data_IF_315790273612
#
_entry.id   IF_315790273612
#
_cell.length_a   1.000
_cell.length_b   1.000
_cell.length_c   1.000
_cell.angle_alpha   90.00
_cell.angle_beta   90.00
_cell.angle_gamma   90.00
#
_symmetry.space_group_name_H-M   'P 1'
#
loop_
_entity.id
_entity.type
_entity.pdbx_description
1 polymer ?
#
# COMPACT_ATOMS: atom_id res chain seq x y z
N UNK A 1 -22.52 -0.38 4.64
CA UNK A 1 -22.96 -0.57 2.82
C UNK A 1 -23.81 -0.90 2.30
N UNK A 2 -24.40 -0.41 1.22
CA UNK A 2 -25.16 -0.89 0.50
C UNK A 2 -24.97 -1.76 -1.20
N UNK A 3 -24.96 -3.51 -0.72
CA UNK A 3 -24.72 -3.95 -1.37
C UNK A 3 -25.92 -4.28 -2.66
N UNK A 4 -25.71 -3.51 -3.71
CA UNK A 4 -26.85 -3.65 -4.84
C UNK A 4 -26.42 -4.51 -6.13
N UNK A 5 -26.36 -5.84 -5.36
CA UNK A 5 -25.70 -6.97 -6.55
C UNK A 5 -27.19 -7.30 -7.41
N UNK A 6 -26.73 -7.74 -8.54
CA UNK A 6 -28.01 -8.97 -9.32
C UNK A 6 -27.43 -10.57 -8.72
N UNK A 7 -26.90 -10.95 -7.50
CA UNK A 7 -26.92 -11.72 -6.62
C UNK A 7 -26.39 -11.28 -4.97
N UNK A 8 -27.07 -11.77 -4.09
CA UNK A 8 -26.40 -11.52 -2.54
C UNK A 8 -25.16 -12.19 -2.65
N UNK A 9 -24.21 -11.65 -1.46
CA UNK A 9 -22.89 -11.96 -1.18
C UNK A 9 -22.86 -13.42 -0.27
N UNK A 10 -21.98 -14.22 -0.62
CA UNK A 10 -22.18 -15.48 0.72
C UNK A 10 -21.57 -15.13 1.81
N UNK A 11 -20.74 -14.05 1.93
CA UNK A 11 -20.38 -13.90 3.68
C UNK A 11 -20.45 -12.24 3.66
N UNK A 12 -20.67 -12.15 5.17
CA UNK A 12 -20.35 -10.78 5.59
C UNK A 12 -18.98 -10.65 6.64
N UNK A 13 -18.57 -9.89 6.73
CA UNK A 13 -17.17 -9.80 7.96
C UNK A 13 -17.82 -8.85 8.86
N UNK A 14 -17.53 -9.07 10.14
CA UNK A 14 -17.55 -8.21 11.18
C UNK A 14 -16.39 -7.20 11.37
N UNK A 15 -16.65 -5.66 11.46
CA UNK A 15 -15.35 -4.40 12.19
C UNK A 15 -15.37 -4.80 13.55
N UNK A 16 -13.77 -4.81 13.95
CA UNK A 16 -13.51 -4.21 14.78
C UNK A 16 -13.95 -3.13 16.32
N UNK A 17 -14.37 -2.49 15.09
CA UNK A 17 -15.00 -1.40 15.94
C UNK A 17 -16.95 -1.24 17.24
N UNK A 18 -16.67 -0.85 17.78
CA UNK A 18 -18.12 -0.75 18.39
C UNK A 18 -18.98 0.10 17.91
N UNK A 19 -20.72 0.23 17.63
CA UNK A 19 -21.70 0.41 17.12
C UNK A 19 -22.24 1.03 17.84
N UNK A 20 -22.77 2.07 18.89
CA UNK A 20 -23.52 2.20 19.68
C UNK A 20 -23.22 1.95 21.14
N UNK A 21 -21.93 1.14 21.24
CA UNK A 21 -21.16 0.85 22.83
C UNK A 21 -21.00 -0.80 22.65
N UNK A 22 -21.73 -1.25 21.17
CA UNK A 22 -21.17 -3.03 21.45
C UNK A 22 -20.89 -2.87 20.10
N UNK A 23 -19.44 -3.62 20.63
CA UNK A 23 -18.32 -4.12 19.40
C UNK A 23 -19.41 -4.99 18.06
N UNK A 24 -19.16 -5.09 16.80
CA UNK A 24 -20.03 -5.35 15.76
C UNK A 24 -20.63 -6.65 15.72
N UNK A 25 -19.54 -7.62 16.22
CA UNK A 25 -19.63 -9.16 16.67
C UNK A 25 -20.54 -9.83 17.22
N UNK A 26 -21.01 -8.67 18.51
CA UNK A 26 -21.94 -9.09 19.23
C UNK A 26 -23.35 -8.42 19.48
N UNK A 27 -23.43 -7.54 18.35
CA UNK A 27 -24.36 -6.50 18.26
C UNK A 27 -25.70 -7.50 17.34
N UNK A 28 -26.70 -7.82 18.06
CA UNK A 28 -27.72 -8.28 17.78
C UNK A 28 -28.53 -7.57 16.94
N UNK A 29 -28.69 -6.24 17.00
CA UNK A 29 -29.35 -5.09 16.20
C UNK A 29 -28.86 -5.09 14.77
N UNK A 30 -27.53 -5.34 14.74
CA UNK A 30 -27.31 -5.37 13.72
C UNK A 30 -26.88 -6.75 12.59
N UNK A 31 -27.31 -7.70 12.95
CA UNK A 31 -26.63 -8.83 12.55
C UNK A 31 -27.94 -10.13 12.85
N UNK A 32 -28.85 -9.75 13.69
CA UNK A 32 -29.97 -10.45 13.40
C UNK A 32 -31.09 -8.77 13.03
N UNK A 33 -31.29 -8.31 13.87
CA UNK A 33 -32.91 -7.68 13.27
C UNK A 33 -32.27 -7.16 11.98
N UNK A 34 -31.59 -6.20 11.58
CA UNK A 34 -31.26 -6.02 10.62
C UNK A 34 -30.93 -6.98 9.14
N UNK A 35 -29.68 -7.29 9.76
CA UNK A 35 -29.42 -8.30 8.36
C UNK A 35 -29.99 -9.47 8.32
N UNK A 36 -29.84 -10.65 9.53
CA UNK A 36 -30.85 -11.90 9.56
C UNK A 36 -32.25 -11.61 9.06
N UNK A 37 -33.12 -10.48 9.67
CA UNK A 37 -34.27 -10.23 9.86
C UNK A 37 -35.07 -9.41 8.76
N UNK A 38 -34.48 -7.83 8.55
CA UNK A 38 -35.46 -7.04 7.77
C UNK A 38 -34.56 -7.48 6.25
N UNK A 39 -32.94 -7.61 6.34
CA UNK A 39 -32.83 -7.85 4.61
C UNK A 39 -32.68 -9.19 4.02
N UNK A 40 -32.70 -10.16 5.18
CA UNK A 40 -33.30 -11.58 4.84
C UNK A 40 -31.93 -12.49 4.33
N UNK A 41 -30.82 -12.10 5.08
CA UNK A 41 -29.43 -12.02 4.85
C UNK A 41 -29.31 -13.98 5.12
N UNK A 42 -28.75 -14.77 4.52
CA UNK A 42 -28.34 -16.18 5.21
C UNK A 42 -27.10 -16.57 4.41
N UNK A 43 -26.30 -15.66 4.02
CA UNK A 43 -24.92 -16.41 3.95
C UNK A 43 -24.11 -16.18 5.08
N UNK A 44 -22.75 -16.72 5.32
CA UNK A 44 -22.35 -16.42 6.55
C UNK A 44 -21.53 -14.89 7.40
N UNK A 45 -21.65 -15.20 8.29
CA UNK A 45 -20.88 -13.98 9.06
C UNK A 45 -19.82 -14.53 9.55
N UNK A 46 -18.38 -14.13 9.44
CA UNK A 46 -16.92 -14.19 10.07
C UNK A 46 -17.08 -12.67 10.54
N UNK A 47 -15.89 -13.02 11.86
CA UNK A 47 -15.62 -12.01 12.25
C UNK A 47 -14.16 -11.28 11.49
N UNK A 48 -13.52 -10.10 11.83
CA UNK A 48 -12.05 -9.89 11.02
C UNK A 48 -11.33 -10.45 12.18
N UNK A 49 -9.96 -10.07 11.96
CA UNK A 49 -8.97 -11.23 12.00
C UNK A 49 -8.45 -10.87 13.97
N UNK A 50 -8.99 -11.65 15.05
CA UNK A 50 -9.13 -11.82 16.35
C UNK A 50 -10.34 -10.37 16.92
N UNK A 51 -11.42 -10.27 15.88
CA UNK A 51 -12.56 -9.20 15.68
C UNK A 51 -13.73 -10.23 16.78
N UNK A 52 -13.42 -11.03 17.56
CA UNK A 52 -14.69 -11.51 18.36
C UNK A 52 -14.43 -11.12 19.98
N UNK A 53 -15.46 -10.72 20.24
CA UNK A 53 -15.29 -9.76 21.66
C UNK A 53 -15.61 -11.08 22.56
N UNK A 54 -16.63 -12.13 22.26
CA UNK A 54 -17.07 -13.19 23.55
C UNK A 54 -17.32 -14.08 22.92
N UNK A 55 -17.26 -15.30 23.86
CA UNK A 55 -17.87 -16.50 23.40
C UNK A 55 -19.42 -16.69 22.68
N UNK A 56 -20.30 -15.88 23.87
CA UNK A 56 -21.62 -15.84 23.98
C UNK A 56 -22.80 -15.18 23.60
N UNK A 57 -22.24 -13.81 23.62
CA UNK A 57 -23.04 -12.62 22.97
C UNK A 57 -23.10 -12.92 21.74
N UNK A 58 -21.86 -13.19 21.03
CA UNK A 58 -21.45 -13.10 19.68
C UNK A 58 -22.10 -14.41 18.57
N UNK A 59 -21.94 -15.31 19.32
CA UNK A 59 -22.93 -16.66 19.11
C UNK A 59 -24.85 -16.24 18.57
N UNK A 60 -25.27 -15.35 19.75
CA UNK A 60 -26.66 -14.96 19.73
C UNK A 60 -27.10 -13.90 19.12
N UNK A 61 -25.66 -12.90 18.76
CA UNK A 61 -25.72 -12.36 17.35
C UNK A 61 -25.87 -12.60 16.22
N UNK A 62 -25.37 -13.70 15.95
CA UNK A 62 -25.31 -14.20 14.61
C UNK A 62 -24.16 -14.38 14.14
N UNK A 63 -22.77 -14.42 15.18
CA UNK A 63 -21.28 -14.24 14.29
C UNK A 63 -21.37 -15.88 14.22
N UNK A 64 -21.16 -16.40 12.65
CA UNK A 64 -21.00 -17.89 12.33
C UNK A 64 -20.06 -18.53 13.16
N UNK A 65 -19.01 -17.73 12.64
CA UNK A 65 -17.60 -18.08 12.53
C UNK A 65 -16.47 -17.15 13.09
N UNK A 66 -15.80 -17.75 14.19
CA UNK A 66 -14.58 -16.87 14.80
C UNK A 66 -13.42 -17.00 13.93
N UNK A 67 -12.26 -16.32 13.54
CA UNK A 67 -11.14 -15.62 12.91
C UNK A 67 -10.26 -15.34 13.36
N UNK A 68 -9.35 -16.01 13.63
CA UNK A 68 -8.45 -17.10 12.84
C UNK A 68 -8.70 -18.29 13.51
N UNK A 69 -8.33 -19.34 12.92
CA UNK A 69 -8.24 -20.95 13.54
C UNK A 69 -7.16 -20.55 14.74
N UNK A 70 -7.29 -21.78 15.63
CA UNK A 70 -7.02 -21.68 17.39
C UNK A 70 -7.52 -20.42 17.62
N UNK A 71 -9.38 -20.65 17.81
CA UNK A 71 -10.19 -19.90 17.92
C UNK A 71 -10.10 -19.33 19.66
N UNK A 72 -9.74 -18.43 19.75
CA UNK A 72 -9.52 -17.65 21.26
C UNK A 72 -10.45 -17.68 21.86
N UNK A 73 -11.55 -17.14 21.79
CA UNK A 73 -12.59 -16.94 22.77
C UNK A 73 -13.78 -18.56 22.88
N UNK A 74 -13.28 -19.46 21.76
CA UNK A 74 -14.48 -20.28 21.66
C UNK A 74 -14.35 -21.80 21.62
N UNK A 75 -12.54 -22.14 21.82
CA UNK A 75 -12.25 -23.29 21.54
C UNK A 75 -12.35 -23.84 22.88
N UNK A 76 -11.76 -23.06 23.95
CA UNK A 76 -12.03 -23.31 25.53
C UNK A 76 -13.34 -23.71 26.30
N UNK A 77 -14.34 -23.75 25.36
CA UNK A 77 -15.49 -23.63 25.88
C UNK A 77 -16.79 -24.60 25.08
N UNK A 78 -16.01 -24.70 23.65
CA UNK A 78 -17.40 -25.16 23.13
C UNK A 78 -16.57 -26.63 22.47
N UNK A 79 -15.40 -26.60 22.11
CA UNK A 79 -14.99 -28.00 21.98
C UNK A 79 -14.97 -28.89 22.91
N UNK A 80 -15.74 -28.70 24.35
CA UNK A 80 -16.05 -29.78 24.87
C UNK A 80 -17.58 -30.44 24.71
N UNK A 81 -18.25 -29.54 23.95
CA UNK A 81 -19.77 -29.99 23.02
C UNK A 81 -19.90 -30.46 21.96
N UNK A 82 -18.85 -29.92 20.63
CA UNK A 82 -18.65 -30.64 19.45
C UNK A 82 -17.50 -30.77 19.04
N UNK A 83 -17.46 -32.12 18.70
CA UNK A 83 -16.93 -32.82 17.50
C UNK A 83 -18.01 -33.66 17.01
N UNK A 84 -17.70 -33.84 15.25
CA UNK A 84 -16.29 -33.34 14.66
C UNK A 84 -16.87 -33.56 13.39
N UNK A 85 -16.17 -32.69 12.48
CA UNK A 85 -15.65 -32.93 10.71
C UNK A 85 -17.07 -31.98 10.15
N UNK A 86 -15.85 -30.96 9.01
CA UNK A 86 -16.70 -30.42 8.35
C UNK A 86 -17.49 -31.43 7.39
N UNK A 87 -18.83 -30.28 6.69
CA UNK A 87 -19.21 -30.60 5.70
C UNK A 87 -18.83 -30.71 3.80
N UNK A 88 -18.95 -31.92 3.66
CA UNK A 88 -18.58 -31.93 2.34
C UNK A 88 -19.33 -30.06 1.42
N UNK A 89 -20.33 -30.35 1.14
CA UNK A 89 -20.31 -28.86 1.32
C UNK A 89 -20.05 -27.48 1.79
N UNK A 90 -19.20 -27.58 2.70
CA UNK A 90 -18.14 -26.44 2.88
C UNK A 90 -17.22 -26.61 2.31
N UNK A 91 -16.53 -27.69 2.06
CA UNK A 91 -15.67 -27.70 1.62
C UNK A 91 -15.34 -27.52 -0.29
N UNK A 92 -16.57 -27.84 -0.78
CA UNK A 92 -16.76 -27.97 -2.16
C UNK A 92 -16.96 -26.51 -2.20
N UNK A 93 -17.48 -25.51 -1.57
CA UNK A 93 -17.51 -24.04 -1.53
C UNK A 93 -16.70 -23.29 -1.62
N UNK A 94 -15.65 -23.79 -0.40
CA UNK A 94 -14.15 -23.41 -0.18
C UNK A 94 -13.29 -23.55 -1.63
N UNK A 95 -13.07 -24.71 -2.35
CA UNK A 95 -12.77 -25.21 -3.57
C UNK A 95 -13.37 -24.53 -4.38
N UNK A 96 -14.52 -23.98 -4.75
CA UNK A 96 -14.99 -23.22 -5.84
C UNK A 96 -14.27 -22.28 -5.39
N UNK A 97 -14.50 -21.34 -3.87
CA UNK A 97 -14.01 -19.67 -4.12
C UNK A 97 -12.63 -19.64 -4.54
N UNK A 98 -11.66 -20.69 -4.24
CA UNK A 98 -10.41 -20.81 -4.58
C UNK A 98 -10.00 -21.56 -5.83
N UNK A 99 -10.92 -21.85 -6.32
CA UNK A 99 -10.72 -21.89 -7.93
C UNK A 99 -9.92 -20.68 -8.68
N UNK A 100 -8.78 -20.93 -9.13
CA UNK A 100 -7.87 -19.60 -9.57
C UNK A 100 -8.61 -19.00 -10.49
N UNK A 101 -9.20 -18.24 -10.49
CA UNK A 101 -10.16 -17.04 -11.66
C UNK A 101 -8.94 -16.45 -12.00
N UNK A 102 -8.65 -17.18 -13.49
CA UNK A 102 -7.18 -16.44 -14.85
C UNK A 102 -7.55 -14.80 -15.04
N UNK A 103 -7.33 -14.24 -13.96
CA UNK A 103 -8.53 -12.60 -14.24
C UNK A 103 -6.55 -12.17 -15.60
N UNK A 104 -7.64 -11.98 -16.87
CA UNK A 104 -6.69 -11.34 -17.48
C UNK A 104 -5.87 -10.14 -17.66
N UNK A 105 -4.52 -10.40 -17.86
CA UNK A 105 -3.79 -8.89 -18.11
C UNK A 105 -4.78 -7.55 -18.50
N UNK A 106 -5.10 -8.32 -19.43
CA UNK A 106 -6.45 -7.33 -20.50
C UNK A 106 -7.58 -6.37 -19.45
N UNK A 107 -7.97 -7.09 -18.49
CA UNK A 107 -8.66 -6.93 -17.52
C UNK A 107 -8.37 -5.74 -16.66
N UNK A 108 -6.92 -6.51 -15.62
CA UNK A 108 -6.59 -5.12 -14.77
C UNK A 108 -5.91 -3.89 -15.48
N UNK A 109 -5.46 -3.79 -16.86
CA UNK A 109 -4.92 -3.22 -17.60
C UNK A 109 -6.46 -2.08 -18.38
N UNK A 110 -7.38 -2.29 -18.51
CA UNK A 110 -8.90 -2.02 -18.53
C UNK A 110 -9.80 -1.74 -17.90
N UNK A 111 -9.57 -1.98 -16.44
CA UNK A 111 -9.95 -1.16 -15.18
C UNK A 111 -8.80 -0.22 -14.55
N UNK A 112 -7.64 -0.31 -14.77
CA UNK A 112 -6.96 0.58 -14.56
C UNK A 112 -6.99 1.61 -15.21
N UNK A 113 -7.40 1.72 -16.49
CA UNK A 113 -7.11 2.78 -17.74
C UNK A 113 -8.60 3.63 -17.47
N UNK A 114 -9.72 2.73 -17.35
CA UNK A 114 -11.29 3.32 -16.72
C UNK A 114 -11.36 3.83 -15.51
N UNK A 115 -10.84 3.85 -14.95
CA UNK A 115 -10.55 4.08 -13.46
C UNK A 115 -10.05 5.97 -13.49
N UNK A 116 -9.01 6.11 -14.15
CA UNK A 116 -8.14 7.09 -14.10
C UNK A 116 -9.02 8.57 -14.48
N UNK A 117 -9.37 9.17 -13.76
CA UNK A 117 -9.39 10.80 -13.65
C UNK A 117 -9.17 11.97 -14.22
N UNK A 118 -9.21 12.32 -15.10
CA UNK A 118 -8.51 13.43 -15.73
C UNK A 118 -9.55 14.69 -15.48
N UNK A 119 -8.56 14.99 -13.97
CA UNK A 119 -9.37 16.27 -13.39
C UNK A 119 -9.13 17.79 -14.07
N UNK A 120 -7.86 17.77 -14.80
CA UNK A 120 -7.78 18.85 -15.51
C UNK A 120 -7.13 18.86 -16.46
N UNK A 121 -7.49 19.47 -17.72
CA UNK A 121 -6.82 19.79 -18.91
C UNK A 121 -6.98 20.88 -19.97
N UNK A 122 -6.65 21.97 -19.25
CA UNK A 122 -7.51 22.84 -20.01
C UNK A 122 -6.70 23.80 -21.13
N UNK A 123 -5.30 23.75 -21.40
CA UNK A 123 -4.91 23.52 -22.57
C UNK A 123 -4.89 22.76 -23.48
N UNK A 124 -5.60 21.46 -23.06
CA UNK A 124 -5.61 20.58 -24.27
C UNK A 124 -4.46 19.55 -24.32
N UNK A 125 -3.32 19.61 -23.60
CA UNK A 125 -2.14 18.97 -23.23
C UNK A 125 -1.88 17.45 -23.85
N UNK A 126 -3.37 16.87 -23.44
CA UNK A 126 -3.57 15.21 -23.45
C UNK A 126 -5.05 15.07 -24.35
N UNK A 127 -4.59 14.27 -25.52
CA UNK A 127 -4.06 13.33 -25.17
C UNK A 127 -2.00 13.64 -26.16
N UNK A 128 -1.35 13.29 -25.28
CA UNK A 128 0.04 13.22 -25.98
C UNK A 128 0.04 12.53 -27.48
N UNK A 129 0.03 13.50 -29.04
CA UNK A 129 0.48 13.03 -29.86
C UNK A 129 1.37 12.50 -30.16
N UNK A 130 1.36 10.74 -30.59
CA UNK A 130 2.13 10.47 -30.62
C UNK A 130 3.74 10.45 -31.87
N UNK A 131 3.17 10.80 -32.67
CA UNK A 131 4.15 11.19 -34.03
C UNK A 131 4.95 12.42 -33.50
N UNK A 132 4.54 13.86 -33.16
CA UNK A 132 5.50 14.79 -32.68
C UNK A 132 6.11 14.43 -31.24
N UNK A 133 5.95 13.34 -30.49
CA UNK A 133 6.85 12.70 -29.22
C UNK A 133 8.14 11.75 -30.18
N UNK A 134 8.14 11.54 -31.77
CA UNK A 134 9.36 10.94 -32.02
C UNK A 134 10.40 11.43 -31.94
N UNK A 135 11.60 10.45 -31.73
CA UNK A 135 13.39 11.03 -30.89
C UNK A 135 13.17 12.43 -30.27
N UNK A 136 11.52 12.31 -29.44
CA UNK A 136 11.74 13.69 -28.34
C UNK A 136 12.45 13.24 -27.47
N UNK A 137 12.66 13.67 -26.56
CA UNK A 137 13.06 13.75 -24.84
C UNK A 137 11.81 13.90 -24.09
N UNK A 138 11.30 13.22 -23.56
CA UNK A 138 10.41 12.77 -22.25
C UNK A 138 10.61 12.69 -21.62
N UNK A 139 10.39 13.52 -19.88
CA UNK A 139 11.20 13.08 -18.87
C UNK A 139 10.60 12.45 -17.35
N UNK A 140 10.52 12.18 -16.32
CA UNK A 140 9.96 11.49 -15.43
C UNK A 140 10.85 11.78 -14.20
N UNK A 141 10.25 12.63 -13.72
CA UNK A 141 11.08 12.88 -11.98
C UNK A 141 9.88 12.08 -11.21
N UNK A 142 10.10 11.83 -10.15
CA UNK A 142 8.87 11.56 -8.84
C UNK A 142 9.40 10.48 -7.83
N UNK A 143 8.88 10.58 -6.74
CA UNK A 143 8.88 9.38 -6.11
C UNK A 143 8.31 8.05 -6.62
N UNK A 144 7.19 8.13 -7.59
CA UNK A 144 6.42 7.39 -8.06
C UNK A 144 6.41 6.98 -9.23
N UNK A 145 7.49 7.75 -9.49
CA UNK A 145 7.95 7.72 -11.86
C UNK A 145 8.76 6.82 -12.56
N UNK A 146 9.56 6.03 -11.31
CA UNK A 146 9.95 5.02 -11.98
C UNK A 146 8.65 3.79 -11.79
N UNK A 147 8.96 3.68 -10.93
CA UNK A 147 7.96 2.11 -10.46
C UNK A 147 6.28 2.34 -10.85
N UNK A 148 6.13 3.56 -9.63
CA UNK A 148 4.79 3.57 -9.04
C UNK A 148 4.26 2.21 -8.28
N UNK A 149 3.42 3.33 -7.57
CA UNK A 149 2.15 2.30 -6.28
C UNK A 149 1.39 1.95 -6.89
N UNK A 150 1.26 0.01 -6.47
CA UNK A 150 0.56 -0.64 -7.27
C UNK A 150 -0.79 -1.03 -6.18
N UNK A 151 -0.73 -0.94 -5.06
CA UNK A 151 -1.61 -1.19 -3.66
C UNK A 151 -1.91 -0.06 -2.83
N UNK A 152 -2.74 -0.63 -1.73
CA UNK A 152 -2.58 0.07 -0.56
C UNK A 152 -1.83 -1.28 0.22
N UNK A 153 -1.40 -0.57 1.71
CA UNK A 153 -0.79 -1.23 2.85
C UNK A 153 -1.76 -1.99 3.41
N UNK A 154 -1.21 -3.43 4.12
CA UNK A 154 -1.93 -4.04 4.90
C UNK A 154 -2.35 -5.52 4.05
N UNK A 155 -3.68 -5.97 4.77
CA UNK A 155 -4.88 -7.39 4.41
C UNK A 155 -4.97 -7.05 2.50
N UNK A 156 -4.97 -5.96 2.17
CA UNK A 156 -5.66 -5.33 0.76
C UNK A 156 -3.98 -5.80 -0.19
N UNK A 157 -3.21 -5.73 0.57
CA UNK A 157 -1.46 -5.60 0.06
C UNK A 157 -1.56 -7.11 -1.05
N UNK A 158 -0.62 -7.54 -1.72
CA UNK A 158 -0.62 -8.91 -2.67
C UNK A 158 0.72 -9.07 -3.34
N UNK A 159 1.28 -10.17 -3.25
CA UNK A 159 2.43 -10.30 -3.48
C UNK A 159 2.09 -10.04 -5.68
N UNK A 160 2.67 -9.35 -6.02
CA UNK A 160 2.43 -9.27 -7.32
C UNK A 160 3.12 -10.26 -8.05
N UNK A 161 2.70 -10.82 -9.58
CA UNK A 161 3.50 -11.83 -10.28
C UNK A 161 4.40 -10.75 -10.96
N UNK A 162 4.04 -9.88 -11.32
CA UNK A 162 4.67 -8.44 -11.52
C UNK A 162 4.05 -6.85 -11.77
N UNK A 163 5.02 -6.13 -11.85
CA UNK A 163 4.10 -4.95 -11.91
C UNK A 163 4.75 -3.88 -13.51
N UNK A 164 3.55 -3.51 -14.25
CA UNK A 164 4.26 -2.46 -15.17
C UNK A 164 4.59 -1.39 -14.60
N UNK A 165 6.07 -0.91 -14.74
CA UNK A 165 6.60 0.46 -14.17
C UNK A 165 6.18 1.80 -14.99
N UNK A 166 6.05 2.82 -14.15
CA UNK A 166 5.48 3.92 -15.08
C UNK A 166 6.22 4.45 -16.55
N UNK A 167 7.21 4.68 -16.00
CA UNK A 167 8.24 4.91 -17.15
C UNK A 167 8.60 4.44 -18.23
N UNK A 168 8.70 3.19 -17.65
CA UNK A 168 8.73 1.86 -18.84
C UNK A 168 8.03 1.71 -19.98
N UNK A 169 6.95 1.47 -19.72
CA UNK A 169 5.10 1.25 -19.40
C UNK A 169 5.22 2.29 -21.21
N UNK A 170 5.54 3.32 -20.55
CA UNK A 170 5.37 4.76 -21.13
C UNK A 170 5.90 4.42 -22.36
N UNK A 171 7.48 3.90 -22.44
CA UNK A 171 8.29 3.54 -23.43
C UNK A 171 8.03 2.49 -24.60
N UNK A 172 7.81 1.50 -23.78
CA UNK A 172 6.75 0.37 -24.50
C UNK A 172 5.66 0.26 -25.00
N UNK A 173 4.49 1.40 -24.93
CA UNK A 173 3.13 1.51 -25.29
C UNK A 173 3.91 2.42 -26.61
N UNK A 174 4.53 3.57 -26.68
CA UNK A 174 4.68 4.40 -27.70
C UNK A 174 5.48 3.05 -28.42
N UNK A 175 6.46 2.18 -28.03
CA UNK A 175 7.17 1.45 -29.80
C UNK A 175 6.34 0.60 -29.98
N UNK A 176 5.34 0.01 -29.06
CA UNK A 176 4.01 -0.26 -29.95
C UNK A 176 3.35 0.01 -31.06
N UNK A 177 3.04 1.49 -30.83
CA UNK A 177 2.53 2.36 -31.52
C UNK A 177 3.30 2.34 -32.63
N UNK A 178 4.60 2.28 -33.03
CA UNK A 178 6.02 2.40 -34.01
C UNK A 178 6.34 3.95 -33.46
N UNK A 179 6.63 4.36 -32.55
CA UNK A 179 6.92 5.50 -31.53
C UNK A 179 7.87 5.26 -30.54
N UNK A 180 9.40 5.65 -31.49
CA UNK A 180 10.51 5.31 -30.37
C UNK A 180 10.62 6.94 -29.45
N UNK A 181 10.05 6.76 -28.50
CA UNK A 181 10.74 8.09 -27.81
C UNK A 181 11.83 8.12 -26.22
N UNK A 182 13.16 8.66 -25.95
CA UNK A 182 13.56 8.51 -25.19
C UNK A 182 13.01 9.69 -23.74
N UNK A 183 13.10 8.40 -22.94
CA UNK A 183 12.97 9.23 -21.69
C UNK A 183 14.22 9.17 -20.45
N UNK A 184 14.09 9.69 -19.59
CA UNK A 184 15.12 10.37 -18.48
C UNK A 184 14.62 10.26 -16.87
N UNK A 185 14.52 9.13 -16.04
CA UNK A 185 14.20 9.24 -15.02
C UNK A 185 15.10 10.10 -13.98
N UNK A 186 14.09 10.49 -12.93
CA UNK A 186 14.68 11.70 -11.86
C UNK A 186 13.84 11.40 -10.85
N UNK A 187 14.37 11.25 -9.22
CA UNK A 187 13.53 11.54 -8.00
C UNK A 187 13.04 12.90 -7.83
N UNK A 188 13.62 14.10 -8.06
CA UNK A 188 12.97 15.26 -7.58
C UNK A 188 12.88 15.19 -5.73
N UNK A 189 11.69 15.02 -5.26
CA UNK A 189 11.83 15.10 -3.98
C UNK A 189 12.05 13.77 -3.53
N UNK A 190 12.53 13.11 -2.13
CA UNK A 190 12.02 12.37 -1.53
C UNK A 190 10.37 12.52 -0.91
N UNK A 191 9.62 11.39 -0.75
CA UNK A 191 8.17 11.29 -0.36
C UNK A 191 7.82 10.11 0.49
N UNK A 192 8.66 8.64 0.34
CA UNK A 192 8.30 7.65 1.36
C UNK A 192 7.92 7.72 2.76
N UNK A 193 7.64 7.24 3.32
CA UNK A 193 7.49 7.64 4.99
C UNK A 193 8.91 6.77 5.70
N UNK A 194 9.17 5.92 5.73
CA UNK A 194 10.13 5.09 5.64
C UNK A 194 11.55 5.33 4.72
N UNK A 195 13.00 5.21 5.36
CA UNK A 195 13.60 4.88 4.25
C UNK A 195 13.81 3.94 3.02
N UNK A 196 13.84 3.40 1.76
CA UNK A 196 13.62 2.56 1.28
C UNK A 196 14.05 1.43 1.14
N UNK A 197 14.33 -0.06 0.85
CA UNK A 197 14.62 -1.06 1.45
C UNK A 197 15.25 -1.04 0.09
N UNK A 198 16.98 -1.87 0.70
CA UNK A 198 17.70 -2.44 0.36
C UNK A 198 17.54 -2.89 -1.17
N UNK A 199 17.84 -2.20 -2.42
CA UNK A 199 17.84 -2.73 -3.58
C UNK A 199 18.51 -4.22 -4.35
N UNK A 200 17.34 -4.63 -5.03
CA UNK A 200 18.00 -5.98 -5.24
C UNK A 200 19.38 -5.75 -6.26
N UNK A 201 19.80 -4.86 -6.84
CA UNK A 201 20.88 -4.64 -7.56
C UNK A 201 21.95 -4.01 -7.15
N UNK A 202 22.04 -3.57 -5.92
CA UNK A 202 23.13 -3.03 -4.92
C UNK A 202 23.37 -4.32 -3.89
N UNK A 203 22.55 -5.13 -3.35
CA UNK A 203 23.10 -6.17 -2.25
C UNK A 203 23.28 -7.97 -3.01
N UNK A 204 24.66 -7.92 -2.47
CA UNK A 204 24.63 -9.65 -3.03
C UNK A 204 24.96 -10.19 -2.14
N UNK A 205 25.30 -11.70 -1.20
CA UNK A 205 25.53 -12.37 -0.55
C UNK A 205 27.09 -12.63 -1.30
N UNK A 206 28.37 -12.33 -0.38
CA UNK A 206 29.79 -12.56 -1.21
C UNK A 206 30.34 -13.76 -1.82
N UNK A 207 29.37 -14.99 -1.35
CA UNK A 207 29.19 -16.09 -1.65
C UNK A 207 28.23 -16.76 -1.99
N UNK A 208 27.67 -17.76 -3.10
CA UNK A 208 27.05 -18.30 -3.77
C UNK A 208 27.22 -19.95 -3.32
N UNK A 209 26.13 -20.80 -4.08
CA UNK A 209 25.04 -21.19 -3.09
C UNK A 209 25.76 -22.23 -2.35
N UNK A 210 24.70 -22.82 -1.21
CA UNK A 210 24.61 -23.93 -0.18
C UNK A 210 23.28 -24.20 -0.92
N UNK A 211 23.84 -25.59 -0.53
CA UNK A 211 21.83 -26.15 -0.24
C UNK A 211 20.56 -25.28 -0.41
N UNK A 212 19.34 -25.47 -0.67
CA UNK A 212 18.88 -24.52 -0.89
C UNK A 212 18.96 -22.98 -1.49
N UNK A 213 19.75 -22.45 -2.08
CA UNK A 213 19.71 -21.37 -2.84
C UNK A 213 19.52 -21.47 -3.70
N UNK A 214 18.90 -21.20 -4.67
CA UNK A 214 18.34 -20.67 -6.22
C UNK A 214 19.69 -19.79 -7.17
N UNK A 215 20.40 -18.98 -6.05
CA UNK A 215 21.51 -18.26 -6.87
C UNK A 215 21.05 -16.88 -7.14
N UNK A 216 19.43 -16.30 -6.60
CA UNK A 216 19.36 -15.41 -6.41
C UNK A 216 19.24 -14.46 -4.36
N UNK A 217 19.39 -14.98 -4.02
CA UNK A 217 19.98 -14.64 -2.39
C UNK A 217 20.56 -13.81 -2.53
N UNK A 218 20.48 -12.49 -2.18
CA UNK A 218 20.90 -11.10 -1.27
C UNK A 218 20.97 -11.15 -0.05
N UNK A 219 20.71 -11.79 1.00
CA UNK A 219 20.07 -11.70 2.17
C UNK A 219 20.27 -13.41 2.85
N UNK A 220 20.46 -13.51 3.87
CA UNK A 220 20.86 -15.08 4.75
C UNK A 220 20.63 -14.48 6.29
N UNK A 221 19.07 -15.19 6.78
CA UNK A 221 19.10 -15.25 8.40
C UNK A 221 19.82 -16.53 8.53
N UNK A 222 20.09 -16.27 9.81
CA UNK A 222 20.24 -17.21 10.72
C UNK A 222 19.85 -16.97 12.09
N UNK A 223 18.65 -18.40 12.79
CA UNK A 223 17.89 -18.18 13.41
C UNK A 223 18.58 -18.83 14.55
N UNK A 224 18.93 -18.53 15.43
CA UNK A 224 19.65 -18.48 16.83
C UNK A 224 18.64 -19.46 18.36
N UNK A 225 18.92 -20.48 19.04
CA UNK A 225 17.67 -20.75 19.83
C UNK A 225 18.16 -20.08 21.22
N UNK A 226 19.11 -18.73 21.02
CA UNK A 226 19.82 -17.65 22.22
C UNK A 226 19.04 -16.19 21.95
N UNK A 227 18.60 -15.85 23.11
CA UNK A 227 18.25 -14.46 23.04
C UNK A 227 19.46 -13.32 22.27
N UNK A 228 20.47 -13.69 22.34
CA UNK A 228 21.52 -12.96 22.21
C UNK A 228 22.55 -13.34 21.36
N UNK A 229 21.47 -14.21 20.99
CA UNK A 229 21.94 -15.05 18.83
C UNK A 229 23.74 -15.33 18.79
N UNK A 230 24.08 -15.74 20.39
CA UNK A 230 25.08 -16.90 20.60
C UNK A 230 25.15 -17.71 19.77
N UNK A 231 26.22 -18.47 19.34
CA UNK A 231 26.15 -19.98 19.28
C UNK A 231 25.90 -20.49 17.51
N UNK A 232 25.80 -21.66 17.54
CA UNK A 232 25.46 -21.77 16.14
C UNK A 232 23.52 -22.08 15.62
N UNK A 233 23.49 -21.45 14.38
CA UNK A 233 22.01 -21.54 13.69
C UNK A 233 21.40 -22.80 13.88
N UNK A 234 20.19 -22.66 14.51
CA UNK A 234 19.41 -24.04 14.38
C UNK A 234 18.81 -23.93 12.89
N UNK A 235 18.74 -23.13 12.37
CA UNK A 235 18.07 -22.75 11.11
C UNK A 235 18.95 -21.81 9.87
N UNK A 236 19.38 -21.88 9.10
CA UNK A 236 19.49 -20.72 8.04
C UNK A 236 18.59 -21.01 6.70
N UNK A 237 17.99 -19.24 6.64
CA UNK A 237 17.36 -19.14 5.54
C UNK A 237 18.03 -18.18 4.49
N UNK A 238 17.80 -18.14 3.49
CA UNK A 238 18.17 -17.39 2.32
C UNK A 238 16.80 -16.62 1.20
N UNK A 239 16.81 -15.61 1.32
CA UNK A 239 15.93 -14.53 0.31
C UNK A 239 16.50 -13.65 -0.97
N UNK A 240 15.91 -13.45 -1.71
CA UNK A 240 16.27 -12.76 -2.77
C UNK A 240 15.10 -11.47 -2.51
N UNK A 241 15.14 -11.15 -1.36
CA UNK A 241 14.76 -9.61 -1.09
C UNK A 241 15.13 -8.66 0.09
N UNK A 242 14.91 -7.86 0.67
CA UNK A 242 14.95 -7.23 1.37
C UNK A 242 13.74 -6.70 2.54
N UNK A 243 12.98 -6.96 2.59
CA UNK A 243 11.82 -7.08 2.72
C UNK A 243 11.73 -8.04 4.50
N UNK A 244 12.23 -7.87 5.53
CA UNK A 244 12.69 -8.79 6.65
C UNK A 244 12.45 -8.63 7.62
N UNK A 245 12.54 -9.08 8.91
CA UNK A 245 12.56 -8.61 10.17
C UNK A 245 14.01 -9.34 10.21
N UNK A 246 15.51 -8.72 9.80
CA UNK A 246 16.52 -8.56 9.77
C UNK A 246 17.18 -9.67 10.66
N UNK A 247 18.91 -9.59 9.93
CA UNK A 247 19.75 -8.67 9.46
C UNK A 247 20.95 -9.61 8.99
N UNK A 248 21.85 -9.29 8.18
CA UNK A 248 22.52 -8.05 7.19
C UNK A 248 23.49 -8.66 6.29
N UNK A 249 23.86 -7.81 4.95
CA UNK A 249 24.90 -8.42 4.26
C UNK A 249 25.01 -7.35 3.46
N UNK A 250 26.08 -6.03 3.34
CA UNK A 250 26.75 -5.10 2.24
C UNK A 250 27.63 -5.79 1.27
N UNK A 251 27.81 -5.64 -0.08
CA UNK A 251 28.74 -5.96 -0.61
C UNK A 251 30.02 -5.02 -0.78
N UNK A 252 31.22 -6.09 -1.81
CA UNK A 252 32.87 -5.46 -1.02
C UNK A 252 33.01 -4.02 -2.11
N UNK A 253 31.79 -3.67 -2.98
CA UNK A 253 32.13 -3.03 -4.11
C UNK A 253 31.30 -1.62 -4.28
N UNK A 254 30.92 -0.77 -2.73
CA UNK A 254 30.01 0.11 -2.83
C UNK A 254 31.05 1.12 -2.18
N UNK A 255 30.83 2.59 -2.86
CA UNK A 255 31.61 3.70 -2.73
C UNK A 255 30.69 4.73 -2.49
N UNK A 256 31.67 6.40 -2.39
CA UNK A 256 31.51 6.78 -1.05
C UNK A 256 31.47 8.10 -0.61
N UNK A 257 30.79 9.17 -0.54
CA UNK A 257 30.97 10.80 -0.08
C UNK A 257 29.28 11.14 0.42
N UNK A 258 28.52 10.67 0.61
CA UNK A 258 27.00 10.92 0.86
C UNK A 258 26.68 10.04 2.14
N UNK A 259 26.82 10.05 3.42
CA UNK A 259 26.43 9.52 4.48
C UNK A 259 24.74 8.97 4.60
N UNK A 260 24.12 7.75 3.84
CA UNK A 260 22.93 7.49 3.77
C UNK A 260 22.50 6.87 5.19
N UNK A 261 21.61 7.24 5.51
CA UNK A 261 20.86 7.58 6.68
C UNK A 261 20.45 5.78 6.46
N UNK A 262 20.79 4.78 7.21
CA UNK A 262 20.33 3.34 7.79
C UNK A 262 18.87 3.48 8.35
N UNK A 263 18.01 2.61 8.56
CA UNK A 263 16.85 2.72 9.33
C UNK A 263 16.33 1.16 9.74
N UNK A 264 15.75 1.34 11.02
CA UNK A 264 15.56 -0.11 11.85
C UNK A 264 13.99 0.24 12.73
N UNK A 265 13.11 -0.94 11.95
CA UNK A 265 11.73 -0.47 12.84
C UNK A 265 11.62 -2.41 12.75
N UNK A 266 10.86 -2.97 14.33
CA UNK A 266 10.98 -4.09 14.35
C UNK A 266 9.53 -4.20 15.34
N UNK A 267 9.17 -5.75 14.99
CA UNK A 267 8.55 -5.99 16.50
C UNK A 267 9.49 -6.57 17.49
N UNK A 268 9.20 -6.06 18.81
CA UNK A 268 10.37 -6.66 19.56
C UNK A 268 11.71 -5.64 19.69
N UNK A 269 13.02 -6.22 19.94
CA UNK A 269 14.38 -5.24 20.33
C UNK A 269 15.11 -6.11 19.04
N UNK A 270 15.99 -4.96 17.99
CA UNK A 270 16.67 -5.62 17.56
C UNK A 270 17.83 -4.48 17.08
N UNK A 271 19.09 -5.00 16.28
CA UNK A 271 19.97 -4.18 16.60
C UNK A 271 20.60 -4.32 14.74
N UNK A 272 20.97 -3.17 14.13
CA UNK A 272 21.82 -3.52 12.74
C UNK A 272 23.32 -2.93 12.94
N UNK A 273 24.33 -3.77 12.59
CA UNK A 273 25.36 -3.58 12.65
C UNK A 273 25.55 -3.13 11.09
N UNK A 274 26.83 -2.76 10.81
CA UNK A 274 27.53 -2.76 9.38
C UNK A 274 28.94 -2.17 9.35
N UNK A 275 29.71 -3.56 9.00
CA UNK A 275 30.80 -3.98 9.14
C UNK A 275 31.29 -4.38 10.42
N UNK A 276 30.33 -4.85 10.83
CA UNK A 276 30.32 -5.07 12.56
C UNK A 276 30.72 -3.81 13.82
N UNK A 277 30.07 -2.55 12.67
CA UNK A 277 30.18 -1.72 13.70
C UNK A 277 28.57 -1.23 14.38
N UNK A 278 27.86 -0.73 15.40
CA UNK A 278 26.80 -0.65 15.70
C UNK A 278 26.00 0.38 15.16
N UNK A 279 24.80 0.48 14.20
CA UNK A 279 24.14 1.97 13.27
C UNK A 279 23.12 2.50 13.49
N UNK A 280 22.38 1.20 14.09
CA UNK A 280 21.21 1.05 14.46
C UNK A 280 21.04 0.45 16.15
N UNK A 281 20.59 0.88 16.75
CA UNK A 281 20.61 0.01 18.36
C UNK A 281 19.03 0.46 18.76
N UNK A 282 17.48 -0.37 18.29
CA UNK A 282 16.61 -0.61 18.71
C UNK A 282 16.48 -2.05 19.44
N UNK A 283 17.14 -2.34 20.58
CA UNK A 283 17.58 -3.26 21.01
C UNK A 283 16.17 -3.20 22.30
N UNK A 284 15.96 -1.79 22.80
CA UNK A 284 15.07 -1.63 23.42
C UNK A 284 14.10 -0.23 23.25
N UNK A 285 12.64 -0.30 22.91
CA UNK A 285 12.01 0.94 22.46
C UNK A 285 10.74 0.84 23.23
N UNK A 286 10.39 2.15 23.21
CA UNK A 286 8.78 2.32 24.39
C UNK A 286 7.94 2.95 23.75
N UNK A 287 6.66 2.52 23.57
CA UNK A 287 5.45 3.34 23.02
C UNK A 287 5.41 2.72 21.55
N UNK A 288 4.00 2.30 21.36
CA UNK A 288 3.96 1.52 20.09
C UNK A 288 4.01 2.80 18.91
N UNK A 289 4.44 2.23 17.92
CA UNK A 289 4.16 3.21 16.37
C UNK A 289 3.85 2.04 15.70
N UNK A 290 3.61 2.88 14.35
CA UNK A 290 2.95 2.58 12.85
C UNK A 290 3.39 1.18 12.35
N UNK A 291 4.66 0.97 12.52
CA UNK A 291 5.56 0.07 12.17
C UNK A 291 4.17 -1.21 12.07
N UNK A 292 4.53 -2.67 11.61
CA UNK A 292 3.26 -3.63 11.73
C UNK A 292 1.86 -3.08 12.12
N UNK A 293 1.18 -2.48 11.85
CA UNK A 293 0.04 -2.27 12.06
C UNK A 293 -0.04 -1.03 13.77
N UNK A 294 0.52 -0.65 13.83
CA UNK A 294 0.99 -0.15 15.06
C UNK A 294 1.45 -0.46 16.40
N UNK A 295 1.78 -1.90 16.12
CA UNK A 295 2.51 -2.86 16.85
C UNK A 295 3.91 -3.01 17.25
N UNK A 296 4.86 -2.40 16.19
CA UNK A 296 5.99 -1.97 16.09
C UNK A 296 6.65 -0.73 16.82
N UNK A 297 7.84 -0.87 16.57
CA UNK A 297 8.82 0.32 17.35
C UNK A 297 8.72 1.54 15.88
N UNK A 298 8.67 2.70 15.98
CA UNK A 298 9.25 3.96 15.65
C UNK A 298 10.53 3.63 14.73
N UNK A 299 10.46 4.24 13.43
CA UNK A 299 11.79 3.95 12.75
C UNK A 299 13.03 4.90 13.46
N UNK A 300 14.00 3.60 13.99
CA UNK A 300 14.77 4.55 14.63
C UNK A 300 16.34 4.51 13.18
N UNK A 301 17.13 6.28 13.38
CA UNK A 301 18.13 6.08 12.04
C UNK A 301 19.29 6.37 12.36
N UNK A 302 19.98 5.61 11.64
CA UNK A 302 21.73 6.05 11.77
C UNK A 302 22.28 6.00 10.91
N UNK A 303 23.63 6.42 10.84
CA UNK A 303 23.97 6.48 9.05
C UNK A 303 25.62 6.59 9.20
N UNK A 304 26.25 6.00 7.79
CA UNK A 304 27.35 5.63 7.59
C UNK A 304 27.58 5.88 5.96
N UNK A 305 28.87 6.44 5.79
CA UNK A 305 29.42 7.49 4.45
C UNK A 305 29.43 6.49 3.21
N UNK A 306 28.15 6.49 1.95
CA UNK A 306 27.87 6.14 0.56
C UNK A 306 27.74 7.15 -0.66
N UNK A 307 27.54 6.99 -1.51
CA UNK A 307 27.21 8.06 -2.95
C UNK A 307 25.70 8.22 -3.92
N UNK A 308 25.70 9.64 -4.33
CA UNK A 308 25.34 9.81 -5.52
C UNK A 308 24.37 9.30 -6.44
N UNK A 309 23.48 9.92 -7.59
CA UNK A 309 22.80 11.81 -7.52
C UNK A 309 21.95 11.64 -8.42
N UNK A 310 21.37 12.55 -9.16
CA UNK A 310 20.18 12.97 -9.84
C UNK A 310 20.43 14.43 -11.25
N UNK A 311 19.25 14.77 -11.41
CA UNK A 311 17.80 14.88 -11.68
C UNK A 311 16.84 15.38 -13.50
N UNK A 312 15.17 15.25 -12.92
CA UNK A 312 14.78 16.40 -13.81
C UNK A 312 12.99 16.11 -14.61
N UNK A 313 11.27 16.55 -14.12
CA UNK A 313 10.57 16.89 -14.37
C UNK A 313 9.78 15.68 -14.37
N UNK A 314 8.52 16.30 -13.34
CA UNK A 314 7.50 15.14 -12.61
C UNK A 314 6.14 14.52 -12.63
N UNK A 315 6.21 13.71 -11.79
CA UNK A 315 4.95 13.05 -11.18
C UNK A 315 5.00 12.91 -9.68
N UNK A 316 3.86 12.97 -9.00
CA UNK A 316 3.67 13.08 -7.55
C UNK A 316 2.89 12.19 -6.43
N UNK A 317 2.71 11.47 -5.43
CA UNK A 317 1.55 10.61 -4.78
C UNK A 317 2.35 10.19 -3.48
N UNK A 318 1.13 9.52 -3.24
CA UNK A 318 1.28 8.74 -1.80
C UNK A 318 1.88 7.04 -2.15
N UNK A 319 2.12 7.01 -0.98
CA UNK A 319 2.01 5.19 -1.78
C UNK A 319 1.95 4.13 -0.16
N UNK A 320 2.19 3.02 0.01
CA UNK A 320 1.15 2.13 0.63
C UNK A 320 1.81 2.08 2.40
N UNK A 321 2.94 3.27 2.59
CA UNK A 321 3.30 3.37 3.72
C UNK A 321 2.28 4.07 4.21
N UNK A 322 2.23 5.48 3.39
CA UNK A 322 1.13 6.67 3.60
C UNK A 322 -0.22 6.40 3.75
N UNK A 323 -1.22 5.14 3.15
CA UNK A 323 -1.85 4.77 2.99
C UNK A 323 -2.32 2.82 3.48
N UNK A 324 -2.09 2.47 4.52
CA UNK A 324 -2.28 1.32 5.10
C UNK A 324 -3.41 1.38 6.23
N UNK A 325 -3.75 -0.37 6.18
CA UNK A 325 -4.49 -0.80 7.26
C UNK A 325 -3.41 -0.48 8.52
N UNK A 326 -4.28 -0.17 9.96
CA UNK A 326 -3.65 -0.22 11.29
C UNK A 326 -3.67 1.25 11.64
N UNK A 327 -3.66 2.51 10.61
CA UNK A 327 -3.65 3.77 11.04
C UNK A 327 -4.11 4.93 9.83
N UNK A 328 -4.65 5.70 10.32
CA UNK A 328 -4.98 6.98 9.83
C UNK A 328 -3.76 8.09 9.42
N UNK A 329 -3.90 8.27 8.00
CA UNK A 329 -2.90 9.97 7.93
C UNK A 329 -3.29 10.90 8.78
N UNK A 330 -2.14 11.38 9.62
CA UNK A 330 -2.74 12.56 10.48
C UNK A 330 -2.99 14.06 9.45
N UNK A 331 -2.95 14.16 8.20
CA UNK A 331 -2.74 15.35 7.31
C UNK A 331 -3.35 14.63 6.28
N UNK A 332 -3.66 15.61 5.28
CA UNK A 332 -3.95 15.44 3.91
C UNK A 332 -2.93 15.63 2.97
N UNK A 333 -1.87 16.37 3.30
CA UNK A 333 -0.52 16.57 2.58
C UNK A 333 0.17 15.64 1.69
N UNK A 334 0.36 16.72 0.72
CA UNK A 334 1.44 15.80 0.21
C UNK A 334 3.34 15.36 0.78
N UNK A 335 3.70 14.55 1.32
CA UNK A 335 4.77 14.19 1.81
C UNK A 335 5.79 14.28 1.41
N UNK A 336 6.54 14.83 2.34
CA UNK A 336 8.27 15.70 1.91
C UNK A 336 8.34 16.75 0.66
N UNK A 337 8.92 16.81 0.06
CA UNK A 337 9.37 18.01 -0.30
C UNK A 337 8.33 18.34 -2.16
N UNK A 338 7.65 17.23 -2.19
CA UNK A 338 6.56 16.95 -3.68
C UNK A 338 6.01 18.68 -3.77
N UNK A 339 4.89 19.04 -3.12
CA UNK A 339 4.53 20.70 -3.06
C UNK A 339 5.95 21.85 -3.33
N UNK A 340 7.13 21.66 -3.35
CA UNK A 340 8.31 22.37 -3.22
C UNK A 340 8.44 21.77 -4.82
N UNK A 341 8.56 20.82 -4.95
CA UNK A 341 8.97 20.02 -6.37
C UNK A 341 8.22 20.69 -7.25
N UNK A 342 7.02 20.73 -7.21
CA UNK A 342 6.04 21.13 -8.49
C UNK A 342 5.80 22.80 -8.48
N UNK A 343 5.99 23.59 -7.21
CA UNK A 343 6.26 24.81 -7.01
C UNK A 343 7.58 25.38 -8.00
N UNK A 344 8.92 24.32 -8.05
CA UNK A 344 9.82 24.74 -8.70
C UNK A 344 9.67 24.22 -10.35
N UNK A 345 9.28 23.48 -10.88
CA UNK A 345 8.72 23.04 -12.23
C UNK A 345 7.67 24.15 -12.67
N UNK A 346 6.72 24.81 -12.24
CA UNK A 346 5.75 25.22 -13.27
C UNK A 346 6.32 26.47 -12.61
N UNK A 347 7.29 27.36 -12.07
CA UNK A 347 7.87 28.20 -11.68
C UNK A 347 9.75 28.44 -13.00
N UNK A 348 10.01 27.50 -13.39
CA UNK A 348 11.24 26.99 -13.98
C UNK A 348 11.29 26.28 -15.31
N UNK A 349 10.08 26.14 -15.65
CA UNK A 349 10.11 25.38 -17.29
C UNK A 349 9.33 26.63 -18.39
N UNK A 350 10.46 26.56 -18.84
CA UNK A 350 10.23 27.57 -20.26
C UNK A 350 8.81 26.73 -20.96
N UNK A 351 7.89 25.92 -20.47
CA UNK A 351 6.70 25.40 -21.27
C UNK A 351 5.97 24.92 -20.38
N UNK A 352 5.46 25.79 -19.42
CA UNK A 352 4.61 25.06 -18.03
C UNK A 352 3.06 24.55 -18.58
N UNK A 353 2.98 24.71 -19.92
CA UNK A 353 1.67 24.26 -20.35
C UNK A 353 1.73 22.63 -20.87
N UNK A 354 3.03 22.80 -21.02
CA UNK A 354 3.04 21.23 -21.34
C UNK A 354 3.88 20.72 -20.05
N UNK A 355 3.38 20.24 -18.82
CA UNK A 355 3.74 19.89 -17.29
C UNK A 355 2.21 19.17 -17.21
N UNK A 356 2.08 17.79 -17.16
CA UNK A 356 1.44 16.76 -17.43
C UNK A 356 1.92 16.10 -15.68
N UNK A 357 0.61 16.61 -14.63
CA UNK A 357 0.88 16.31 -13.60
C UNK A 357 0.12 14.63 -13.26
N UNK A 358 0.56 14.07 -12.76
CA UNK A 358 -0.41 12.30 -12.52
C UNK A 358 -0.13 12.38 -10.42
N UNK A 359 -1.26 11.99 -10.04
CA UNK A 359 -1.38 11.85 -8.50
C UNK A 359 -1.82 10.24 -8.64
N UNK A 360 -0.85 9.48 -7.45
CA UNK A 360 -0.84 8.20 -6.74
C UNK A 360 -1.51 8.59 -5.44
N UNK A 361 -2.45 8.49 -5.15
CA UNK A 361 -3.29 8.07 -3.87
C UNK A 361 -4.77 7.58 -3.70
N UNK A 362 -5.04 6.38 -2.51
CA UNK A 362 -6.36 6.11 -2.53
C UNK A 362 -7.34 7.70 -2.32
N UNK A 363 -6.64 7.94 -1.22
CA UNK A 363 -7.54 9.35 -1.05
C UNK A 363 -7.22 10.51 -1.18
N UNK A 364 -8.10 11.22 -1.24
CA UNK A 364 -7.59 12.63 -1.64
C UNK A 364 -6.39 14.06 -0.97
N UNK A 365 -5.47 14.30 -1.58
CA UNK A 365 -4.32 15.14 -1.25
C UNK A 365 -4.67 16.76 -1.20
N UNK A 366 -4.23 17.47 -0.16
CA UNK A 366 -4.35 18.58 -0.48
C UNK A 366 -2.86 19.35 -1.72
N UNK A 367 -3.70 20.17 -2.46
CA UNK A 367 -2.85 20.88 -4.06
C UNK A 367 -2.96 22.22 -4.00
N UNK A 368 -2.30 22.83 -3.33
CA UNK A 368 -1.56 23.91 -3.10
C UNK A 368 -1.54 24.75 -4.68
N UNK A 369 -0.98 24.19 -4.81
CA UNK A 369 -0.77 24.64 -6.78
C UNK A 369 -1.35 23.96 -7.80
N UNK A 370 -2.80 23.75 -7.54
CA UNK A 370 -4.03 23.02 -8.38
C UNK A 370 -4.38 24.01 -9.43
N UNK A 371 -4.45 24.98 -9.13
CA UNK A 371 -4.86 26.16 -9.90
C UNK A 371 -3.73 26.68 -11.12
N UNK A 372 -3.01 26.79 -10.68
CA UNK A 372 -1.67 27.06 -11.19
C UNK A 372 -1.24 25.99 -12.66
N UNK A 373 -1.65 24.92 -12.70
CA UNK A 373 -1.06 23.73 -13.56
C UNK A 373 -2.21 23.20 -14.84
N UNK A 374 -2.21 23.01 -15.85
CA UNK A 374 -2.71 22.87 -16.45
C UNK A 374 -3.55 21.72 -16.83
N UNK A 375 -2.50 20.96 -16.32
CA UNK A 375 -3.30 19.11 -16.51
C UNK A 375 -2.67 18.43 -15.73
N UNK A 376 -3.61 17.28 -15.33
CA UNK A 376 -4.08 17.02 -14.22
C UNK A 376 -4.27 15.43 -13.79
N UNK A 377 -4.28 14.54 -13.78
CA UNK A 377 -4.72 13.10 -13.59
C UNK A 377 -4.74 12.28 -12.26
N UNK A 378 -5.57 12.44 -11.19
CA UNK A 378 -5.95 11.10 -10.39
C UNK A 378 -5.24 9.44 -11.09
N UNK A 379 -4.75 8.67 -10.65
CA UNK A 379 -4.87 7.40 -11.09
C UNK A 379 -5.00 6.27 -10.32
N UNK A 380 -4.63 6.60 -8.94
CA UNK A 380 -5.21 5.61 -7.90
C UNK A 380 -4.09 4.60 -8.00
N UNK A 381 -4.25 3.55 -7.20
CA UNK A 381 -3.19 2.86 -7.34
C UNK A 381 -3.93 1.59 -8.54
N UNK A 382 -3.27 1.85 -9.42
CA UNK A 382 -4.10 0.83 -10.48
C UNK A 382 -3.80 -0.89 -11.08
N UNK A 383 -2.64 -1.37 -9.54
CA UNK A 383 -2.44 -2.96 -10.04
C UNK A 383 -1.14 -3.02 -10.57
N UNK A 384 -0.83 -4.32 -10.86
CA UNK A 384 -0.04 -4.70 -11.63
C UNK A 384 0.06 -3.91 -13.36
N UNK A 385 -0.88 -3.63 -13.82
CA UNK A 385 -1.03 -2.53 -15.66
C UNK A 385 -1.34 -1.61 -14.89
N UNK A 386 -1.16 -0.84 -14.30
CA UNK A 386 -1.01 0.22 -13.64
C UNK A 386 -0.13 1.25 -14.60
N UNK A 387 0.97 1.09 -15.12
CA UNK A 387 1.85 1.85 -15.86
C UNK A 387 1.30 1.69 -17.56
N UNK A 388 0.95 0.85 -18.00
CA UNK A 388 0.40 0.53 -19.06
C UNK A 388 -0.85 1.24 -19.21
N UNK A 389 -2.06 0.98 -18.40
CA UNK A 389 -2.95 1.58 -18.33
C UNK A 389 -2.69 3.40 -17.98
N UNK A 390 -1.63 3.87 -17.37
CA UNK A 390 -1.56 5.11 -17.50
C UNK A 390 -0.73 5.68 -19.30
N UNK A 391 -0.11 5.07 -19.87
CA UNK A 391 0.24 5.06 -21.22
C UNK A 391 -0.82 5.00 -22.29
N UNK A 392 -1.60 3.85 -22.18
CA UNK A 392 -2.76 4.25 -23.25
C UNK A 392 -3.73 5.56 -23.06
N UNK A 393 -4.05 5.90 -21.86
CA UNK A 393 -4.84 7.18 -21.23
C UNK A 393 -3.94 8.49 -21.61
N UNK A 394 -2.30 8.52 -21.78
CA UNK A 394 -1.34 9.63 -21.75
C UNK A 394 -1.39 9.85 -23.33
N UNK A 395 -1.70 8.41 -24.18
CA UNK A 395 -1.93 8.40 -25.73
C UNK A 395 -2.83 8.55 -26.20
N UNK A 396 -3.72 8.33 -25.66
CA UNK A 396 -5.33 8.67 -25.98
C UNK A 396 -5.72 7.22 -26.50
N UNK A 397 -5.12 6.31 -26.32
CA UNK A 397 -5.50 4.42 -26.72
C UNK A 397 -6.68 4.42 -26.07
N UNK A 398 -6.66 5.09 -24.64
CA UNK A 398 -7.77 4.88 -24.16
C UNK A 398 -8.35 6.37 -23.91
N UNK A 399 -9.51 6.58 -23.61
CA UNK A 399 -10.10 8.31 -23.19
C UNK A 399 -10.58 8.07 -21.62
N UNK A 400 -9.94 8.74 -20.69
CA UNK A 400 -10.14 8.90 -19.46
C UNK A 400 -11.65 9.02 -19.25
N UNK A 401 -12.22 7.63 -18.69
CA UNK A 401 -13.67 7.93 -18.20
C UNK A 401 -14.43 7.72 -16.86
N UNK A 402 -13.29 7.50 -15.79
CA UNK A 402 -13.49 7.74 -14.37
C UNK A 402 -13.62 9.27 -14.24
N UNK A 403 -14.68 9.24 -13.08
CA UNK A 403 -15.29 10.12 -12.17
C UNK A 403 -14.43 9.71 -10.33
N UNK A 404 -14.59 11.00 -10.09
CA UNK A 404 -14.14 10.63 -8.84
C UNK A 404 -15.27 9.76 -7.73
N UNK A 405 -15.00 8.97 -6.71
CA UNK A 405 -16.23 8.46 -6.38
C UNK A 405 -16.20 9.00 -4.69
N UNK A 406 -15.19 10.20 -4.45
CA UNK A 406 -15.42 11.02 -3.07
C UNK A 406 -14.94 11.98 -3.09
N UNK A 407 -15.62 13.05 -2.59
CA UNK A 407 -15.56 14.78 -2.65
C UNK A 407 -13.82 14.70 -2.57
N UNK A 408 -13.43 15.94 -2.99
CA UNK A 408 -12.54 16.07 -3.00
C UNK A 408 -12.01 17.58 -2.26
N UNK A 409 -11.78 17.70 -1.06
CA UNK A 409 -11.88 19.14 -0.51
C UNK A 409 -10.52 19.68 -0.60
N UNK A 410 -10.67 21.08 -0.70
CA UNK A 410 -9.50 22.07 -0.91
C UNK A 410 -8.13 21.77 -0.14
N UNK A 411 -8.41 21.67 1.46
CA UNK A 411 -8.19 21.78 2.50
C UNK A 411 -8.43 20.67 3.20
N UNK A 412 -7.65 20.19 4.04
CA UNK A 412 -8.43 19.57 5.00
C UNK A 412 -8.75 19.77 6.33
N UNK A 413 -9.21 21.02 6.42
CA UNK A 413 -10.24 21.90 7.29
C UNK A 413 -11.62 22.01 6.54
N UNK A 414 -11.28 22.01 5.32
CA UNK A 414 -12.84 22.41 4.73
C UNK A 414 -13.70 20.72 4.90
N UNK A 415 -13.50 19.75 5.92
CA UNK A 415 -14.06 18.65 6.14
C UNK A 415 -15.05 18.58 7.23
N UNK A 416 -16.12 18.25 7.28
CA UNK A 416 -16.85 18.41 8.50
C UNK A 416 -16.73 17.72 9.88
N UNK A 417 -15.43 16.86 9.95
CA UNK A 417 -15.04 15.89 11.10
C UNK A 417 -13.88 16.69 11.38
N UNK A 418 -12.97 17.88 10.54
CA UNK A 418 -11.48 17.64 10.54
C UNK A 418 -11.36 18.88 11.99
N UNK A 419 -12.06 19.63 12.62
CA UNK A 419 -11.97 20.20 13.64
C UNK A 419 -13.08 20.03 14.87
N UNK A 420 -13.12 18.56 14.82
CA UNK A 420 -14.30 18.16 16.02
C UNK A 420 -13.40 16.78 16.44
N UNK A 421 -12.89 17.27 17.47
CA UNK A 421 -11.92 15.93 18.04
C UNK A 421 -12.69 14.52 18.49
N UNK A 422 -14.07 15.04 18.84
CA UNK A 422 -15.40 13.93 19.15
C UNK A 422 -15.55 12.98 18.43
N UNK A 423 -15.31 13.68 17.21
CA UNK A 423 -15.67 13.13 15.53
C UNK A 423 -14.70 12.54 14.60
N UNK A 424 -13.64 13.63 14.78
CA UNK A 424 -12.08 12.75 14.44
C UNK A 424 -11.31 12.96 15.28
N UNK A 425 -9.94 12.43 15.63
CA UNK A 425 -9.87 10.54 15.46
C UNK A 425 -10.75 10.07 16.27
N UNK A 426 -11.76 10.66 17.29
CA UNK A 426 -12.34 10.32 18.44
C UNK A 426 -11.73 11.05 19.59
N UNK A 427 -12.98 10.96 20.95
CA UNK A 427 -12.02 11.32 21.94
C UNK A 427 -12.96 9.98 23.21
N UNK A 428 -11.60 9.69 23.76
CA UNK A 428 -11.81 8.47 25.42
C UNK A 428 -12.46 7.34 24.69
N UNK A 429 -12.11 6.88 23.33
CA UNK A 429 -12.36 6.01 22.35
C UNK A 429 -13.62 5.69 21.99
N UNK A 430 -14.31 7.04 21.89
CA UNK A 430 -15.55 6.84 21.24
C UNK A 430 -15.49 8.05 20.00
N UNK A 431 -16.45 7.64 18.49
CA UNK A 431 -16.56 8.85 17.78
C UNK A 431 -18.10 9.06 17.33
N UNK A 432 -18.12 10.88 17.52
CA UNK A 432 -19.85 11.05 17.35
C UNK A 432 -19.77 11.34 15.78
N UNK A 433 -20.53 10.54 15.24
CA UNK A 433 -20.72 11.17 13.56
C UNK A 433 -21.85 12.19 13.75
N UNK A 434 -21.73 13.03 13.53
CA UNK A 434 -22.30 14.52 13.65
C UNK A 434 -22.73 14.83 12.29
N UNK A 435 -22.56 14.78 10.98
CA UNK A 435 -22.08 14.88 9.49
C UNK A 435 -23.60 15.10 9.33
N UNK A 436 -24.81 14.44 9.80
CA UNK A 436 -25.70 14.43 9.90
C UNK A 436 -26.82 14.58 10.89
N UNK A 437 -26.75 15.59 11.61
CA UNK A 437 -27.29 16.26 13.10
C UNK A 437 -27.38 17.63 12.91
#
# INVERSE_FOLDING_TARGET
MVVRTSSPPDCFMTSYNKVNGLHADMNVRILNDRLRNEWGFRGLVVSDWGGTSSTVESLIAGLDLEMPGQAEQRESKLLKAATEAPTPELLAAIDTAVTNYSISRKIIRKVAADGIVLLKNTQKTLPLPLQPLAGKQVAFIGPNALQGTPGVGGSASLNLQYQSYMMGSFQTVAASQGVTVSVKHALGAYARKWLPLAAKAIWRLPQLPKEGDNGQAILRMDFCSSPDLSGPAKKTHYRSNSYMDLTDTCPADFQTDHVPPFSLSSVGGSKLYVDGELVVDNGIWYGLAETFYTFGSAEKRGSKHLTAQRICRAIVGLDEEWESEGYDRQDMALPGDQNRLVDALVRQAKRPERLVFVNQSGSPVELPWIDRVSTFLQVFYGGQEAGKALADVLFGLVNPSGRLPIRWSRLYSDLPFSLVPETWPGKDGSVDYKEES
#
